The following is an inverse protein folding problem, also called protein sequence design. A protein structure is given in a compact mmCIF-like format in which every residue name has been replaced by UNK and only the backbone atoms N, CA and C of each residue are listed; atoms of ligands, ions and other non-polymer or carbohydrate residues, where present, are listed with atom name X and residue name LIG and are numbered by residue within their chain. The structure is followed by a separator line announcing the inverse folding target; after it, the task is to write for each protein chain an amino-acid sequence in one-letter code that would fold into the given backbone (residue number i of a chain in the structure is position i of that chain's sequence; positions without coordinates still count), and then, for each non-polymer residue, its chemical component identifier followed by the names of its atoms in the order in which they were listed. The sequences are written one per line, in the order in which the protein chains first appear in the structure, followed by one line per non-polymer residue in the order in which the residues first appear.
data_IF_268866289171
#
_entry.id   IF_268866289171
#
_cell.length_a   1.000
_cell.length_b   1.000
_cell.length_c   1.000
_cell.angle_alpha   90.00
_cell.angle_beta   90.00
_cell.angle_gamma   90.00
#
_symmetry.space_group_name_H-M   'P 1'
#
loop_
_entity.id
_entity.type
_entity.pdbx_description
1 polymer ?
#
# COMPACT_ATOMS: atom_id res chain seq x y z
N UNK A 1 7.83 -10.74 -8.93
CA UNK A 1 8.59 -9.92 -8.13
C UNK A 1 8.37 -8.25 -7.80
N UNK A 2 7.15 -8.08 -8.24
CA UNK A 2 6.49 -6.41 -9.08
C UNK A 2 5.00 -6.72 -8.20
N UNK A 3 4.38 -7.16 -7.82
CA UNK A 3 3.43 -7.26 -7.15
C UNK A 3 3.27 -7.19 -5.75
N UNK A 4 4.11 -7.26 -4.83
CA UNK A 4 4.04 -6.36 -3.26
C UNK A 4 4.14 -5.11 -3.58
N UNK A 5 4.25 -4.46 -4.46
CA UNK A 5 4.60 -2.68 -4.64
C UNK A 5 3.77 -2.36 -4.46
N UNK A 6 2.61 -3.31 -5.73
CA UNK A 6 1.19 -2.50 -5.56
C UNK A 6 -0.06 -2.64 -4.56
N UNK A 7 0.51 -3.20 -3.50
CA UNK A 7 0.07 -4.17 -1.81
C UNK A 7 0.32 -2.97 -1.14
N UNK A 8 1.69 -2.83 -0.73
CA UNK A 8 2.10 -2.35 -0.15
C UNK A 8 1.94 -0.60 -0.01
N UNK A 9 1.99 -0.25 -0.92
CA UNK A 9 1.44 1.36 -1.36
C UNK A 9 0.38 1.28 -1.30
N UNK A 10 -0.57 0.32 -1.27
CA UNK A 10 -1.83 0.90 -0.98
C UNK A 10 -2.28 0.86 0.13
N UNK A 11 -1.57 0.46 0.95
CA UNK A 11 -1.83 -0.20 2.50
C UNK A 11 -1.38 1.79 3.24
N UNK A 12 -0.07 1.89 2.43
CA UNK A 12 0.84 3.37 2.54
C UNK A 12 -1.03 4.47 2.22
N UNK A 13 -1.37 4.31 1.68
CA UNK A 13 -2.44 5.42 0.66
C UNK A 13 -3.96 5.30 1.89
N UNK A 14 -3.81 4.31 2.30
CA UNK A 14 -5.06 3.96 3.40
C UNK A 14 -4.96 4.94 4.90
N UNK A 15 -3.15 4.51 4.96
CA UNK A 15 -2.81 5.47 6.25
C UNK A 15 -2.68 6.99 5.83
N UNK A 16 -2.17 7.21 5.12
CA UNK A 16 -2.59 8.51 4.22
C UNK A 16 -3.97 8.94 4.51
N UNK A 17 -4.75 8.50 3.77
CA UNK A 17 -6.03 8.94 3.90
C UNK A 17 -6.74 8.82 5.19
N UNK A 18 -6.56 8.36 6.04
CA UNK A 18 -6.91 8.59 7.42
C UNK A 18 -6.49 9.91 8.14
N UNK A 19 -4.82 9.79 7.93
CA UNK A 19 -4.25 10.86 8.59
C UNK A 19 -5.33 12.23 7.74
N UNK A 20 -4.88 12.12 6.27
CA UNK A 20 -4.90 13.54 5.76
C UNK A 20 -6.91 13.98 5.86
N UNK A 21 -7.70 12.76 6.20
CA UNK A 21 -8.86 13.38 5.82
C UNK A 21 -9.91 13.24 7.42
N UNK A 22 -9.44 11.94 8.00
CA UNK A 22 -9.71 11.49 9.23
C UNK A 22 -9.21 12.45 10.53
N UNK A 23 -7.75 12.54 10.50
CA UNK A 23 -7.35 13.11 11.57
C UNK A 23 -6.92 14.73 10.57
N UNK A 24 -7.04 15.22 10.13
CA UNK A 24 -7.04 16.63 9.41
C UNK A 24 -5.22 17.13 8.95
N UNK A 25 -4.30 16.19 9.23
CA UNK A 25 -3.11 16.33 9.23
C UNK A 25 -2.45 17.16 8.12
N UNK A 26 -1.90 18.13 8.01
CA UNK A 26 -1.04 18.58 7.23
C UNK A 26 0.00 18.07 6.29
N UNK A 27 0.18 18.03 5.26
CA UNK A 27 1.40 17.62 4.90
C UNK A 27 2.85 17.28 5.29
N UNK A 28 3.08 18.51 5.79
CA UNK A 28 4.11 18.57 7.26
C UNK A 28 4.05 17.39 8.58
N UNK A 29 3.10 17.33 8.78
CA UNK A 29 3.00 16.40 10.11
C UNK A 29 2.77 14.95 9.27
N UNK A 30 2.42 14.64 8.05
CA UNK A 30 2.58 13.32 7.49
C UNK A 30 3.76 13.01 7.08
N UNK A 31 4.68 14.27 6.55
CA UNK A 31 6.33 13.93 6.34
C UNK A 31 6.73 13.69 7.62
N UNK A 32 6.80 14.49 8.63
CA UNK A 32 7.27 14.17 10.04
C UNK A 32 6.59 12.81 10.49
N UNK A 33 5.66 12.37 10.52
CA UNK A 33 5.11 10.74 10.74
C UNK A 33 5.84 9.89 10.19
N UNK A 34 6.00 9.90 9.13
CA UNK A 34 6.12 8.85 8.00
C UNK A 34 8.23 8.89 8.18
N UNK A 35 8.81 10.17 8.29
CA UNK A 35 10.02 10.09 9.19
C UNK A 35 10.66 9.57 10.12
N UNK A 36 9.74 9.78 11.09
CA UNK A 36 9.99 8.99 12.43
C UNK A 36 9.79 7.52 12.55
N UNK A 37 8.66 6.80 11.64
CA UNK A 37 8.51 5.95 11.49
C UNK A 37 9.20 4.90 10.79
N UNK A 38 9.99 5.81 9.81
CA UNK A 38 11.28 5.07 8.78
C UNK A 38 12.48 4.82 10.01
N UNK A 39 12.67 5.44 11.09
CA UNK A 39 13.43 5.48 12.06
C UNK A 39 13.38 3.94 13.17
N UNK A 40 12.36 3.11 12.98
CA UNK A 40 11.37 2.40 13.79
C UNK A 40 11.73 1.39 13.22
N UNK A 41 10.31 0.73 13.41
CA UNK A 41 9.41 -1.31 13.01
C UNK A 41 9.24 -0.89 11.19
N UNK A 42 8.89 0.46 10.67
CA UNK A 42 8.69 0.62 9.21
C UNK A 42 10.01 0.63 8.61
N UNK A 43 10.72 0.91 8.97
CA UNK A 43 12.03 1.00 8.12
C UNK A 43 12.22 0.31 7.17
N UNK A 44 11.99 1.07 5.90
CA UNK A 44 12.08 0.16 4.52
C UNK A 44 12.20 1.74 3.25
N UNK A 45 12.73 1.21 2.39
CA UNK A 45 12.46 2.12 1.39
C UNK A 45 11.55 2.82 0.82
N UNK A 46 10.20 1.86 1.03
CA UNK A 46 8.93 2.85 0.87
C UNK A 46 8.56 3.93 1.69
N UNK A 47 8.60 3.51 2.99
CA UNK A 47 8.51 4.73 4.15
C UNK A 47 9.74 5.91 3.60
N UNK A 48 10.45 5.50 3.79
CA UNK A 48 11.83 6.73 2.94
C UNK A 48 11.01 7.16 2.27
N UNK A 49 10.64 7.05 0.47
CA UNK A 49 10.17 7.49 -0.39
C UNK A 49 9.13 8.31 -0.08
N UNK A 50 7.95 7.37 0.49
CA UNK A 50 6.97 8.46 1.22
C UNK A 50 6.84 9.32 1.98
N UNK A 51 8.17 9.37 2.63
CA UNK A 51 8.25 10.67 3.67
C UNK A 51 8.64 11.73 2.89
N UNK A 52 9.50 11.58 1.26
CA UNK A 52 9.94 12.69 0.83
C UNK A 52 8.87 13.15 -0.37
N UNK A 53 7.89 12.01 -0.26
CA UNK A 53 6.41 12.46 -1.12
C UNK A 53 5.84 13.74 -0.58
N UNK A 54 5.35 13.51 0.20
CA UNK A 54 5.03 14.86 1.16
C UNK A 54 5.87 15.59 1.90
N UNK A 55 7.09 15.78 1.29
CA UNK A 55 7.78 17.32 1.63
C UNK A 55 8.03 17.73 0.30
N UNK A 56 7.87 17.08 -0.94
CA UNK A 56 8.33 17.40 -2.26
C UNK A 56 7.15 18.49 -2.68
N UNK A 57 7.81 19.77 -3.38
CA UNK A 57 6.90 20.97 -3.46
C UNK A 57 6.96 21.13 -5.34
N UNK A 58 5.98 21.31 -6.07
CA UNK A 58 5.94 21.85 -7.14
C UNK A 58 6.78 23.11 -6.97
N UNK A 59 7.73 23.54 -8.06
CA UNK A 59 8.69 24.60 -8.44
C UNK A 59 8.22 26.03 -8.37
N UNK A 60 6.92 25.93 -9.64
CA UNK A 60 6.27 27.40 -9.79
C UNK A 60 5.38 27.89 -8.61
N UNK A 61 4.47 26.79 -8.54
CA UNK A 61 3.21 27.04 -7.47
C UNK A 61 4.19 27.46 -6.16
N UNK A 62 4.69 26.03 -5.72
CA UNK A 62 5.21 26.59 -4.17
C UNK A 62 4.14 25.35 -3.36
N UNK A 63 2.96 24.72 -4.00
CA UNK A 63 2.39 23.64 -3.85
C UNK A 63 2.48 22.15 -3.17
N UNK A 64 2.18 21.56 -2.38
CA UNK A 64 2.44 20.02 -2.50
C UNK A 64 2.44 19.08 -3.90
N UNK A 65 3.39 18.35 -4.40
CA UNK A 65 3.06 17.63 -5.28
C UNK A 65 1.77 16.22 -5.34
N UNK A 66 1.97 16.08 -3.45
CA UNK A 66 1.02 15.05 -3.68
C UNK A 66 -0.09 15.25 -3.40
N UNK A 67 -0.66 16.74 -3.83
CA UNK A 67 -2.02 17.46 -3.75
C UNK A 67 -2.19 18.14 -5.57
N UNK A 68 -1.45 17.68 -5.59
CA UNK A 68 -1.79 18.08 -7.47
C UNK A 68 -1.83 17.04 -8.15
N UNK A 69 -1.62 15.91 -7.13
CA UNK A 69 -1.61 14.37 -8.67
C UNK A 69 -2.89 13.70 -8.68
N UNK A 70 -3.26 13.73 -10.33
CA UNK A 70 -4.71 13.40 -10.16
C UNK A 70 -5.12 11.92 -9.41
N UNK A 71 -6.07 11.59 -8.82
CA UNK A 71 -6.48 10.73 -8.37
C UNK A 71 -7.45 9.90 -9.15
N UNK A 72 -5.76 9.17 -9.84
CA UNK A 72 -6.48 7.74 -10.45
C UNK A 72 -4.47 6.65 -10.99
N UNK A 73 -5.21 5.62 -10.37
CA UNK A 73 -4.13 4.25 -10.50
C UNK A 73 -4.16 3.48 -11.03
N UNK A 74 -3.58 2.68 -12.04
CA UNK A 74 -3.90 1.68 -12.52
C UNK A 74 -2.41 0.23 -12.44
N UNK A 75 -2.71 -0.83 -12.91
CA UNK A 75 -2.38 -1.51 -11.76
C UNK A 75 -1.02 -1.74 -14.21
N UNK A 76 -0.04 -2.67 -13.26
CA UNK A 76 1.10 -2.92 -13.93
C UNK A 76 0.68 -4.46 -14.81
N UNK A 77 -0.67 -5.23 -13.70
CA UNK A 77 -0.55 -6.69 -14.08
C UNK A 77 0.17 -7.81 -12.90
N UNK A 78 1.23 -7.59 -12.48
CA UNK A 78 1.72 -8.28 -11.43
C UNK A 78 0.93 -8.35 -10.33
N UNK A 79 0.23 -7.94 -9.99
CA UNK A 79 -0.91 -7.86 -8.69
C UNK A 79 -2.07 -8.71 -9.17
N UNK A 80 -1.98 -8.60 -10.26
CA UNK A 80 -3.36 -9.61 -10.80
C UNK A 80 -2.84 -11.03 -11.18
N UNK A 81 -1.56 -11.09 -11.61
CA UNK A 81 -1.01 -12.50 -11.93
C UNK A 81 -0.65 -13.47 -10.57
N UNK A 82 -0.70 -12.34 -9.70
CA UNK A 82 -0.43 -13.07 -8.10
C UNK A 82 -1.74 -13.30 -7.82
N UNK A 83 -2.85 -13.05 -8.38
CA UNK A 83 -3.89 -12.99 -7.17
C UNK A 83 -4.48 -14.37 -8.38
N UNK A 84 -4.42 -14.13 -9.45
CA UNK A 84 -4.58 -15.90 -10.13
C UNK A 84 -4.03 -16.74 -10.10
N UNK A 85 -2.28 -16.65 -10.00
CA UNK A 85 -2.10 -17.90 -9.60
C UNK A 85 -2.49 -18.36 -8.01
N UNK A 86 -2.54 -17.29 -7.13
CA UNK A 86 -3.03 -17.80 -5.87
C UNK A 86 -4.70 -18.81 -5.85
N UNK A 87 -5.10 -18.30 -6.77
CA UNK A 87 -6.44 -19.04 -6.77
C UNK A 87 -6.18 -20.37 -7.87
N UNK A 88 -5.15 -20.15 -8.52
CA UNK A 88 -4.61 -21.98 -9.18
C UNK A 88 -3.83 -22.45 -8.36
N UNK A 89 -3.54 -22.62 -7.31
CA UNK A 89 -2.61 -23.21 -6.22
C UNK A 89 -3.43 -23.29 -5.09
N UNK A 90 -4.60 -22.71 -5.23
CA UNK A 90 -5.50 -23.16 -3.88
C UNK A 90 -5.26 -22.53 -2.43
N UNK A 91 -4.31 -21.01 -2.66
CA UNK A 91 -3.79 -20.01 -1.85
C UNK A 91 -4.58 -18.89 -1.29
N UNK A 92 -4.56 -18.57 -0.07
CA UNK A 92 -5.44 -17.62 0.29
C UNK A 92 -4.59 -16.44 0.33
N UNK A 93 -5.12 -15.53 -0.21
CA UNK A 93 -4.00 -14.56 -0.43
C UNK A 93 -4.92 -12.87 0.14
N UNK A 94 -5.92 -12.59 0.74
CA UNK A 94 -7.32 -11.68 0.77
C UNK A 94 -6.55 -10.28 0.99
N UNK A 95 -5.39 -10.21 1.52
CA UNK A 95 -5.19 -8.91 1.64
C UNK A 95 -4.06 -8.58 -0.03
N UNK A 96 -3.50 -9.28 -0.70
CA UNK A 96 -3.40 -8.92 -1.88
C UNK A 96 -4.55 -8.71 -2.79
N UNK A 97 -5.47 -9.36 -2.39
CA UNK A 97 -6.37 -9.71 -3.59
C UNK A 97 -7.46 -8.37 -3.19
N UNK A 98 -7.66 -7.44 -2.07
CA UNK A 98 -7.95 -5.93 -1.47
C UNK A 98 -7.35 -5.81 -2.18
N UNK A 99 -5.93 -5.43 -1.96
CA UNK A 99 -5.12 -4.32 -2.76
C UNK A 99 -5.20 -4.00 -3.74
N UNK A 100 -5.02 -5.11 -4.94
CA UNK A 100 -5.58 -5.81 -6.43
C UNK A 100 -6.68 -4.63 -6.55
N UNK A 101 -7.92 -5.47 -6.28
CA UNK A 101 -9.43 -5.02 -6.55
C UNK A 101 -9.55 -3.60 -5.82
N UNK A 102 -9.17 -2.42 -5.16
CA UNK A 102 -9.06 -1.62 -4.63
C UNK A 102 -8.25 -0.38 -5.44
N UNK A 103 -6.97 -1.18 -6.48
CA UNK A 103 -6.04 -0.41 -7.55
C UNK A 103 -6.99 -0.66 -8.39
N UNK A 104 -7.68 -1.29 -9.28
CA UNK A 104 -8.46 -1.54 -9.92
C UNK A 104 -9.61 -0.42 -9.99
N UNK A 105 -10.13 -0.50 -8.87
CA UNK A 105 -11.45 0.44 -8.13
C UNK A 105 -11.13 1.89 -8.72
N UNK A 106 -9.80 2.14 -8.01
CA UNK A 106 -9.14 3.24 -8.11
C UNK A 106 -8.90 4.06 -9.90
N UNK A 107 -9.08 2.95 -10.99
CA UNK A 107 -8.58 3.50 -12.37
C UNK A 107 -9.78 3.81 -12.73
N UNK A 108 -11.27 3.60 -12.03
CA UNK A 108 -12.55 4.23 -12.68
C UNK A 108 -13.21 5.65 -11.83
N UNK A 109 -12.35 6.50 -12.24
CA UNK A 109 -12.67 8.14 -11.26
C UNK A 109 -13.71 8.57 -11.61
N UNK A 110 -14.20 8.47 -13.05
CA UNK A 110 -15.64 8.93 -13.55
C UNK A 110 -16.91 7.85 -12.83
N UNK A 111 -16.62 6.50 -12.73
CA UNK A 111 -17.81 5.86 -12.15
C UNK A 111 -17.68 6.20 -10.63
N UNK A 112 -16.61 6.29 -9.72
CA UNK A 112 -16.74 6.80 -8.34
C UNK A 112 -17.32 8.35 -8.18
N UNK A 113 -16.70 9.31 -9.22
CA UNK A 113 -17.33 10.81 -9.37
C UNK A 113 -18.71 10.55 -9.46
N UNK A 114 -19.46 9.52 -10.05
CA UNK A 114 -21.11 9.44 -10.66
C UNK A 114 -21.39 9.18 -9.27
N UNK A 115 -20.96 7.53 -8.63
CA UNK A 115 -21.19 7.18 -7.41
C UNK A 115 -21.50 8.07 -5.81
N UNK A 116 -20.22 9.38 -6.26
CA UNK A 116 -20.50 10.87 -5.32
C UNK A 116 -21.36 11.19 -4.94
N UNK A 117 -22.06 11.57 -6.28
CA UNK A 117 -23.55 12.52 -6.36
C UNK A 117 -24.68 11.37 -6.33
N UNK A 118 -25.00 9.88 -6.24
CA UNK A 118 -25.93 9.47 -6.10
C UNK A 118 -26.20 8.48 -4.28
N UNK A 119 -25.10 8.28 -3.91
CA UNK A 119 -24.22 7.99 -2.47
C UNK A 119 -24.54 9.11 -0.95
N UNK A 120 -25.03 8.81 -0.31
CA UNK A 120 -24.53 9.88 0.55
C UNK A 120 -23.41 9.97 1.18
N UNK A 121 -22.60 10.78 1.61
CA UNK A 121 -21.27 10.59 2.30
C UNK A 121 -21.59 9.53 3.85
N UNK A 122 -20.50 8.81 3.76
CA UNK A 122 -20.48 7.76 4.82
C UNK A 122 -20.58 8.93 6.14
N UNK A 123 -20.80 8.86 7.04
CA UNK A 123 -21.04 9.64 8.58
C UNK A 123 -19.45 9.26 8.94
N UNK A 124 -18.99 10.95 9.02
CA UNK A 124 -17.73 10.65 9.88
C UNK A 124 -17.49 10.17 10.78
N UNK A 125 -16.24 9.43 10.56
CA UNK A 125 -15.79 8.38 11.79
C UNK A 125 -15.54 9.08 13.06
N UNK A 126 -16.72 8.78 13.82
CA UNK A 126 -16.17 9.67 15.49
C UNK A 126 -15.61 8.81 16.28
N UNK A 127 -14.11 8.79 16.45
CA UNK A 127 -13.45 7.87 17.22
C UNK A 127 -12.05 8.74 17.57
N UNK A 128 -11.10 8.59 18.57
CA UNK A 128 -9.69 9.02 18.86
C UNK A 128 -9.55 8.15 18.42
N UNK A 129 -8.73 8.55 16.48
CA UNK A 129 -7.47 7.98 16.40
C UNK A 129 -6.72 8.10 16.63
N UNK A 130 -5.48 7.59 16.78
CA UNK A 130 -4.11 7.70 17.61
C UNK A 130 -3.22 7.48 16.63
N UNK A 131 -2.35 8.08 16.06
CA UNK A 131 -1.12 7.98 15.03
C UNK A 131 -0.20 7.15 15.24
N UNK A 132 -0.17 6.50 16.68
CA UNK A 132 0.42 4.55 16.61
C UNK A 132 -0.53 3.86 16.22
N UNK A 133 -2.18 3.89 16.57
CA UNK A 133 -3.17 2.98 16.13
C UNK A 133 -3.08 3.14 14.60
N UNK A 134 -2.14 3.68 13.92
CA UNK A 134 -2.27 3.64 12.49
C UNK A 134 -0.74 3.07 11.83
N UNK A 135 0.48 3.53 12.79
CA UNK A 135 1.52 2.68 12.82
C UNK A 135 1.79 0.82 13.17
N UNK A 136 0.53 0.71 13.95
CA UNK A 136 0.88 -0.50 14.23
C UNK A 136 -0.08 -1.50 12.92
N UNK A 137 -1.33 -0.51 12.81
CA UNK A 137 -2.01 -1.09 11.68
C UNK A 137 -1.13 -1.72 10.09
N UNK A 138 -0.26 -0.36 9.95
CA UNK A 138 0.68 -0.50 9.10
C UNK A 138 1.48 -1.97 9.22
N UNK A 139 2.30 -2.34 10.28
CA UNK A 139 3.30 -2.71 10.84
C UNK A 139 2.32 -4.00 10.45
N UNK A 140 0.79 -4.44 10.87
CA UNK A 140 0.18 -5.37 10.48
C UNK A 140 0.23 -5.57 9.76
N UNK A 141 -0.53 -4.85 8.64
CA UNK A 141 -0.69 -5.15 6.72
C UNK A 141 0.53 -5.60 6.09
N UNK A 142 1.77 -4.92 6.45
CA UNK A 142 2.80 -5.55 5.91
C UNK A 142 3.09 -7.25 5.70
N UNK A 143 3.60 -7.18 7.33
CA UNK A 143 3.42 -8.57 7.67
C UNK A 143 2.01 -9.45 7.17
N UNK A 144 1.19 -9.28 6.80
CA UNK A 144 0.01 -9.99 6.56
C UNK A 144 0.54 -10.24 5.02
N UNK A 145 0.80 -9.51 4.25
CA UNK A 145 1.16 -8.99 2.71
C UNK A 145 2.50 -10.10 2.87
N UNK A 146 3.66 -10.05 3.45
CA UNK A 146 4.69 -10.88 3.22
C UNK A 146 4.50 -12.40 3.89
N UNK A 147 3.40 -12.61 4.38
CA UNK A 147 3.14 -13.78 5.20
C UNK A 147 2.24 -14.54 3.74
N UNK A 148 1.60 -13.82 3.45
CA UNK A 148 0.49 -14.38 2.46
C UNK A 148 1.60 -14.28 1.25
N UNK A 149 2.01 -14.04 0.58
CA UNK A 149 3.01 -13.78 -0.55
C UNK A 149 4.26 -15.03 -0.18
N UNK A 150 4.45 -15.28 1.13
CA UNK A 150 5.63 -16.23 1.18
C UNK A 150 4.92 -17.66 1.10
N UNK A 151 3.19 -17.44 1.94
CA UNK A 151 3.00 -19.33 2.02
C UNK A 151 2.42 -19.23 0.31
N UNK A 152 2.19 -18.21 -0.44
CA UNK A 152 2.41 -19.10 -2.19
C UNK A 152 3.40 -19.26 -2.43
N UNK A 153 4.25 -18.41 -2.34
CA UNK A 153 6.03 -18.89 -2.84
C UNK A 153 5.75 -20.62 -2.37
N UNK A 154 5.84 -20.80 -1.00
CA UNK A 154 5.97 -22.13 -0.32
C UNK A 154 4.87 -23.15 -1.09
N UNK A 155 4.01 -22.77 -1.42
CA UNK A 155 2.89 -23.58 -1.81
C UNK A 155 3.34 -24.38 -3.59
N UNK A 156 3.72 -23.28 -4.68
CA UNK A 156 3.79 -23.23 -5.02
C UNK A 156 5.74 -24.00 -5.88
N UNK A 157 6.07 -23.64 -5.18
CA UNK A 157 7.42 -24.05 -4.81
C UNK A 157 7.36 -25.55 -4.81
N UNK A 158 6.73 -26.31 -3.78
CA UNK A 158 6.45 -27.89 -3.14
C UNK A 158 5.72 -28.43 -4.75
N UNK A 159 4.93 -28.10 -5.44
CA UNK A 159 4.60 -28.44 -6.42
C UNK A 159 5.06 -28.19 -7.62
N UNK A 160 5.62 -27.41 -7.75
CA UNK A 160 6.43 -27.04 -9.37
C UNK A 160 8.09 -27.71 -9.25
N UNK A 161 8.01 -28.08 -8.32
CA UNK A 161 9.78 -28.46 -7.24
C UNK A 161 10.92 -27.46 -7.79
N UNK A 162 10.64 -25.93 -7.72
CA UNK A 162 11.49 -25.47 -7.89
C UNK A 162 12.75 -25.15 -6.64
N UNK A 163 12.40 -25.51 -5.59
CA UNK A 163 13.64 -25.63 -4.21
C UNK A 163 13.71 -24.42 -4.31
N UNK A 164 12.87 -23.62 -3.69
CA UNK A 164 12.86 -22.01 -3.31
C UNK A 164 13.84 -21.48 -1.85
N UNK A 165 14.58 -21.04 -1.82
CA UNK A 165 15.46 -20.48 -0.68
C UNK A 165 14.73 -19.44 -0.29
N UNK A 166 13.81 -19.21 0.15
CA UNK A 166 13.01 -17.96 1.02
C UNK A 166 13.74 -16.98 2.12
N UNK A 167 14.70 -17.54 2.43
CA UNK A 167 16.03 -16.34 3.15
C UNK A 167 16.57 -15.69 2.13
N UNK A 168 16.82 -16.32 1.01
CA UNK A 168 17.60 -15.48 -0.22
C UNK A 168 16.44 -14.29 -0.68
N UNK A 169 15.38 -14.98 -0.82
CA UNK A 169 14.14 -14.30 -1.23
C UNK A 169 14.42 -12.91 -0.66
N UNK A 170 14.01 -13.09 0.52
CA UNK A 170 13.48 -11.99 1.43
C UNK A 170 14.82 -11.03 1.45
N UNK A 171 16.11 -11.66 1.29
CA UNK A 171 17.13 -10.65 1.37
C UNK A 171 17.66 -10.27 0.19
N UNK A 172 17.18 -10.27 -1.21
CA UNK A 172 16.82 -9.83 -2.41
C UNK A 172 15.84 -8.45 -1.99
N UNK A 173 14.84 -8.93 -1.59
CA UNK A 173 13.75 -7.63 -1.47
C UNK A 173 14.45 -6.88 -0.56
N UNK A 174 15.27 -6.84 0.33
CA UNK A 174 15.75 -5.78 0.71
C UNK A 174 16.53 -5.29 -0.05
N UNK A 175 17.04 -5.94 -0.84
CA UNK A 175 18.43 -5.07 -1.21
C UNK A 175 18.15 -3.72 -2.59
N UNK A 176 16.80 -2.63 -2.38
CA UNK A 176 16.36 -1.91 -3.05
C UNK A 176 14.86 -2.55 -3.87
N UNK A 177 14.62 -3.42 -4.18
CA UNK A 177 13.20 -4.01 -4.38
C UNK A 177 11.86 -2.91 -3.60
N UNK A 178 11.31 -2.84 -4.63
CA UNK A 178 10.29 -1.69 -4.02
C UNK A 178 9.10 -2.76 -3.03
N UNK A 179 9.38 -3.75 -2.70
CA UNK A 179 8.94 -4.67 -1.98
C UNK A 179 9.32 -3.97 -0.55
#
# INVERSE_FOLDING_TARGET
VGSEMCIRDRIISEAYHIMKLGMKMSNQEIHQTFTKWNKGKLNSYLIEITADIFKAKEVETGEYLVDLILDKAKQKGTGKWTSQSAMDFGVAVPTIDSSVSMRILSSFKETRRSGEKIFSKPKSITGNIEVNDIENALIYGFTMCYAQGLSQLKITSEEKKYDLNYEEICKIWRGGCII
#
